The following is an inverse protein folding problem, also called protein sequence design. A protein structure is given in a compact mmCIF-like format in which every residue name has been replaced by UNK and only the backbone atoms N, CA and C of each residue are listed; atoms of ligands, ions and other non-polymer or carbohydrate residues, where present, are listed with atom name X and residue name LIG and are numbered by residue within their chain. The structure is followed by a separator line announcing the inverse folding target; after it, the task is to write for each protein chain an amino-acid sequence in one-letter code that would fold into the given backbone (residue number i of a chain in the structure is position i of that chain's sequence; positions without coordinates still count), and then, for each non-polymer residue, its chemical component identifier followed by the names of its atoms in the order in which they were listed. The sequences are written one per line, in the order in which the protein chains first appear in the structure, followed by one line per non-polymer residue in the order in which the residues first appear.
data_IF_074307778430
#
_entry.id   IF_074307778430
#
_cell.length_a   1.000
_cell.length_b   1.000
_cell.length_c   1.000
_cell.angle_alpha   90.00
_cell.angle_beta   90.00
_cell.angle_gamma   90.00
#
_symmetry.space_group_name_H-M   'P 1'
#
loop_
_entity.id
_entity.type
_entity.pdbx_description
1 polymer ?
#
# COMPACT_ATOMS: atom_id res chain seq x y z
N UNK A 1 -22.07 23.48 -8.10
CA UNK A 1 -22.72 21.86 -8.60
C UNK A 1 -21.20 21.77 -8.18
N UNK A 2 -20.65 20.46 -7.12
CA UNK A 2 -19.66 19.50 -6.84
C UNK A 2 -19.46 18.71 -8.05
N UNK A 3 -18.27 18.71 -8.61
CA UNK A 3 -17.86 18.17 -10.28
C UNK A 3 -17.41 17.05 -9.00
N UNK A 4 -18.19 15.27 -9.58
CA UNK A 4 -17.86 14.18 -8.74
C UNK A 4 -16.03 13.83 -9.19
N UNK A 5 -15.27 12.95 -8.51
CA UNK A 5 -13.70 12.84 -8.67
C UNK A 5 -14.25 11.63 -9.19
N UNK A 6 -13.26 11.25 -9.98
CA UNK A 6 -13.33 10.17 -11.02
C UNK A 6 -12.17 9.87 -10.90
N UNK A 7 -11.92 7.93 -10.17
CA UNK A 7 -11.20 7.36 -9.92
C UNK A 7 -10.77 6.10 -10.73
N UNK A 8 -9.37 5.82 -11.06
CA UNK A 8 -8.79 4.67 -12.21
C UNK A 8 -8.13 3.67 -11.41
N UNK A 9 -8.58 2.82 -11.21
CA UNK A 9 -7.37 1.76 -10.42
C UNK A 9 -7.46 0.77 -11.52
N UNK A 10 -5.88 -0.12 -11.28
CA UNK A 10 -5.05 -0.83 -12.36
C UNK A 10 -4.75 -1.57 -11.28
N UNK A 11 -4.98 -3.24 -12.00
CA UNK A 11 -3.98 -4.06 -10.97
C UNK A 11 -2.98 -4.93 -11.83
N UNK A 12 -1.92 -5.28 -11.42
CA UNK A 12 -0.68 -6.10 -12.16
C UNK A 12 -0.05 -6.74 -11.26
N UNK A 13 0.84 -7.97 -11.77
CA UNK A 13 1.13 -8.96 -10.56
C UNK A 13 1.77 -9.36 -11.51
N UNK A 14 3.62 -9.64 -10.90
CA UNK A 14 4.78 -10.23 -11.57
C UNK A 14 4.80 -11.66 -11.90
N UNK A 15 4.10 -12.48 -11.73
CA UNK A 15 3.93 -13.80 -11.86
C UNK A 15 2.45 -14.05 -11.40
N UNK A 16 2.28 -15.43 -12.39
CA UNK A 16 0.87 -16.38 -11.93
C UNK A 16 1.25 -17.75 -11.17
N UNK A 17 2.31 -17.73 -10.62
CA UNK A 17 2.70 -19.17 -10.16
C UNK A 17 3.22 -20.25 -10.44
N UNK A 18 3.66 -20.30 -11.97
CA UNK A 18 3.57 -21.49 -12.74
C UNK A 18 2.10 -21.60 -13.36
N UNK A 19 0.96 -21.17 -12.97
CA UNK A 19 0.18 -21.04 -13.99
C UNK A 19 -0.03 -20.65 -15.22
N UNK A 20 0.04 -21.16 -16.53
CA UNK A 20 0.39 -20.74 -17.79
C UNK A 20 -1.14 -19.61 -17.97
N UNK A 21 -0.47 -18.03 -18.62
CA UNK A 21 -2.41 -17.59 -19.00
C UNK A 21 -2.43 -18.44 -20.57
N UNK A 22 -3.77 -18.48 -20.74
CA UNK A 22 -3.84 -19.21 -22.09
C UNK A 22 -3.72 -18.51 -23.26
N UNK A 23 -3.40 -18.64 -24.26
CA UNK A 23 -2.38 -17.88 -25.67
C UNK A 23 -4.17 -17.06 -26.50
N UNK A 24 -5.14 -18.20 -26.06
CA UNK A 24 -6.54 -17.51 -26.69
C UNK A 24 -7.18 -16.27 -25.34
N UNK A 25 -6.61 -16.20 -24.36
CA UNK A 25 -7.16 -15.28 -23.56
C UNK A 25 -5.81 -14.52 -22.87
N UNK A 26 -5.23 -13.66 -23.54
CA UNK A 26 -3.61 -13.02 -22.81
C UNK A 26 -4.05 -11.80 -22.31
N UNK A 27 -5.03 -11.52 -21.91
CA UNK A 27 -6.07 -10.46 -21.14
C UNK A 27 -6.06 -10.35 -19.55
N UNK A 28 -6.55 -12.16 -19.57
CA UNK A 28 -7.22 -12.47 -18.60
C UNK A 28 -6.21 -11.94 -17.17
N UNK A 29 -5.14 -11.75 -17.17
CA UNK A 29 -4.16 -11.48 -16.74
C UNK A 29 -2.85 -10.16 -16.64
N UNK A 30 -2.88 -9.23 -15.59
CA UNK A 30 -1.85 -8.15 -16.59
C UNK A 30 -0.71 -8.25 -15.70
N UNK A 31 0.24 -9.13 -16.57
CA UNK A 31 1.30 -9.14 -15.95
C UNK A 31 2.21 -7.51 -16.05
N UNK A 32 3.26 -7.43 -14.80
CA UNK A 32 4.01 -6.43 -14.52
C UNK A 32 5.06 -5.95 -15.89
N UNK A 33 4.34 -5.26 -16.59
CA UNK A 33 4.88 -4.93 -18.04
C UNK A 33 5.49 -3.96 -18.76
N UNK A 34 6.30 -3.01 -18.82
CA UNK A 34 6.84 -1.79 -19.01
C UNK A 34 5.91 -0.96 -19.92
N UNK A 35 6.12 -1.70 -20.83
CA UNK A 35 5.04 -0.93 -22.36
C UNK A 35 3.44 -0.62 -21.78
N UNK A 36 3.05 -2.17 -21.30
CA UNK A 36 1.90 -2.35 -21.14
C UNK A 36 1.18 -1.11 -19.73
N UNK A 37 2.15 -1.07 -18.81
CA UNK A 37 1.83 -0.17 -18.03
C UNK A 37 1.47 1.66 -18.42
N UNK A 38 2.35 1.43 -18.86
CA UNK A 38 2.80 3.37 -19.92
C UNK A 38 1.76 3.35 -20.31
N UNK A 39 1.20 2.33 -21.33
CA UNK A 39 -0.08 2.90 -22.50
C UNK A 39 -1.26 2.95 -21.45
N UNK A 40 -2.20 1.83 -20.13
CA UNK A 40 -2.74 1.64 -19.23
C UNK A 40 -2.86 3.27 -18.40
N UNK A 41 -1.81 3.60 -18.03
CA UNK A 41 -1.54 4.72 -17.19
C UNK A 41 -1.67 6.03 -18.03
N UNK A 42 -0.99 5.92 -18.78
CA UNK A 42 -1.58 6.90 -19.65
C UNK A 42 -2.85 7.61 -20.43
N UNK A 43 -3.76 6.52 -20.42
CA UNK A 43 -5.09 6.25 -20.93
C UNK A 43 -5.77 6.38 -19.69
N UNK A 44 -5.27 5.99 -18.33
CA UNK A 44 -6.03 6.29 -17.08
C UNK A 44 -5.76 7.82 -16.97
N UNK A 45 -4.60 8.65 -17.04
CA UNK A 45 -4.55 9.96 -16.76
C UNK A 45 -5.54 10.59 -17.54
N UNK A 46 -5.86 10.72 -18.68
CA UNK A 46 -7.02 11.25 -19.83
C UNK A 46 -8.27 10.95 -19.27
N UNK A 47 -8.58 9.87 -18.70
CA UNK A 47 -10.42 9.61 -18.13
C UNK A 47 -11.14 9.68 -16.35
N UNK A 48 -9.59 10.07 -15.84
CA UNK A 48 -9.55 10.15 -14.75
C UNK A 48 -9.14 11.03 -13.82
N UNK A 49 -9.58 11.68 -12.84
CA UNK A 49 -8.64 12.79 -12.18
C UNK A 49 -7.45 11.90 -11.11
N UNK A 50 -8.08 10.89 -10.85
CA UNK A 50 -6.94 10.45 -9.78
C UNK A 50 -6.43 8.75 -10.79
N UNK A 51 -5.51 8.19 -10.43
CA UNK A 51 -5.02 6.91 -10.12
C UNK A 51 -4.62 5.92 -9.74
N UNK A 52 -4.95 5.06 -9.34
CA UNK A 52 -4.42 4.14 -8.20
C UNK A 52 -3.94 2.86 -8.56
N UNK A 53 -2.81 2.42 -8.83
CA UNK A 53 -2.02 1.22 -8.80
C UNK A 53 -1.78 0.13 -7.93
N UNK A 54 -2.33 -0.98 -7.90
CA UNK A 54 -2.39 -2.43 -6.92
C UNK A 54 -1.47 -3.18 -7.72
N UNK A 55 -0.43 -3.40 -7.46
CA UNK A 55 0.42 -4.26 -7.70
C UNK A 55 0.65 -5.74 -6.35
N UNK A 56 0.81 -6.69 -7.10
CA UNK A 56 1.06 -8.11 -6.85
C UNK A 56 2.80 -8.03 -7.18
N UNK A 57 3.71 -7.47 -6.46
CA UNK A 57 4.90 -7.33 -6.56
C UNK A 57 6.18 -7.68 -5.34
N UNK A 58 7.15 -7.91 -5.48
CA UNK A 58 8.34 -7.80 -4.36
C UNK A 58 8.98 -9.09 -4.10
N UNK A 59 9.38 -9.05 -2.92
CA UNK A 59 9.98 -10.57 -2.24
C UNK A 59 9.23 -10.94 -1.18
N UNK A 60 8.77 -12.31 -1.48
CA UNK A 60 8.63 -13.24 0.00
C UNK A 60 9.12 -12.57 1.25
N UNK A 61 8.37 -11.99 2.24
CA UNK A 61 9.05 -12.36 3.54
C UNK A 61 9.77 -11.25 3.84
N UNK A 62 9.88 -10.21 2.75
CA UNK A 62 10.89 -9.61 3.04
C UNK A 62 10.31 -8.29 3.87
N UNK A 63 10.77 -7.27 4.62
CA UNK A 63 9.98 -6.36 5.30
C UNK A 63 10.40 -4.80 4.83
N UNK A 64 11.28 -4.62 3.65
CA UNK A 64 11.89 -3.85 3.20
C UNK A 64 11.79 -4.10 1.61
N UNK A 65 11.57 -2.23 0.75
CA UNK A 65 10.90 -2.85 -0.47
C UNK A 65 12.33 -3.27 -1.73
N UNK A 66 12.27 -3.87 -2.36
CA UNK A 66 13.41 -4.97 -3.19
C UNK A 66 13.76 -3.47 -4.19
N UNK A 67 14.54 -4.21 -4.99
CA UNK A 67 15.30 -3.35 -6.30
C UNK A 67 14.05 -3.34 -7.27
N UNK A 68 13.32 -4.51 -7.29
CA UNK A 68 12.14 -4.69 -8.13
C UNK A 68 10.70 -3.70 -8.13
N UNK A 69 10.77 -3.78 -6.73
CA UNK A 69 9.44 -2.41 -6.00
C UNK A 69 9.62 -1.23 -6.91
N UNK A 70 11.45 -0.82 -6.34
CA UNK A 70 11.83 0.71 -6.02
C UNK A 70 11.50 0.91 -7.47
N UNK A 71 12.00 -0.09 -8.72
CA UNK A 71 11.61 0.12 -10.26
C UNK A 71 10.64 0.59 -10.83
N UNK A 72 9.62 -0.21 -10.09
CA UNK A 72 8.19 0.02 -10.38
C UNK A 72 7.63 1.20 -9.68
N UNK A 73 8.04 1.65 -8.67
CA UNK A 73 8.08 2.56 -7.74
C UNK A 73 8.16 3.74 -8.77
N UNK A 74 9.35 3.96 -9.36
CA UNK A 74 9.99 4.91 -9.93
C UNK A 74 8.84 5.40 -11.45
N UNK A 75 8.71 3.88 -12.13
CA UNK A 75 8.17 4.20 -12.92
C UNK A 75 6.92 4.63 -12.77
N UNK A 76 5.90 4.49 -11.86
CA UNK A 76 4.60 4.93 -11.52
C UNK A 76 4.65 6.42 -11.13
N UNK A 77 5.63 6.79 -10.53
CA UNK A 77 5.97 7.65 -10.05
C UNK A 77 6.58 9.11 -11.76
N UNK A 78 7.03 8.21 -12.22
CA UNK A 78 7.09 9.60 -13.23
C UNK A 78 6.01 9.38 -14.52
N UNK A 79 5.02 7.96 -14.56
CA UNK A 79 3.58 8.26 -15.12
C UNK A 79 2.28 8.92 -14.61
N UNK A 80 3.24 9.83 -13.87
CA UNK A 80 1.89 10.81 -12.77
C UNK A 80 0.93 9.91 -11.83
N UNK A 81 1.36 8.66 -11.60
CA UNK A 81 0.03 8.05 -10.29
C UNK A 81 0.26 8.24 -9.42
N UNK A 82 -1.29 8.74 -8.13
CA UNK A 82 -0.88 9.07 -7.64
C UNK A 82 -1.39 8.26 -6.14
N UNK A 83 -1.53 7.25 -6.14
CA UNK A 83 -1.55 5.81 -5.22
C UNK A 83 -1.26 4.73 -5.28
N UNK A 84 0.29 4.05 -4.91
CA UNK A 84 -0.11 1.93 -4.90
C UNK A 84 -0.07 1.49 -3.49
N UNK A 85 -0.51 0.53 -3.91
CA UNK A 85 -1.22 -0.31 -2.84
C UNK A 85 -0.73 -1.59 -3.07
N UNK A 86 0.25 -1.64 -2.58
CA UNK A 86 1.54 -2.89 -2.53
C UNK A 86 0.70 -4.51 -2.24
N UNK A 87 1.06 -5.59 -2.65
CA UNK A 87 0.81 -6.89 -2.01
C UNK A 87 1.48 -8.11 -2.35
N UNK A 88 1.90 -9.07 -2.00
CA UNK A 88 2.86 -10.27 -2.25
C UNK A 88 3.28 -10.56 -1.36
N UNK A 89 4.48 -9.67 -0.64
CA UNK A 89 5.18 -10.17 0.09
C UNK A 89 4.70 -11.07 1.49
N UNK A 90 3.55 -10.96 2.17
CA UNK A 90 2.68 -11.39 2.85
C UNK A 90 3.35 -11.14 4.40
N UNK A 91 3.91 -10.44 4.46
CA UNK A 91 4.29 -9.36 5.86
C UNK A 91 4.36 -7.97 4.87
N UNK A 92 4.28 -6.60 6.21
CA UNK A 92 3.84 -5.64 6.30
C UNK A 92 5.57 -4.98 5.38
N UNK A 93 5.69 -3.81 4.73
CA UNK A 93 6.03 -2.91 4.31
C UNK A 93 5.97 -1.89 4.39
N UNK A 94 6.87 -0.57 4.59
CA UNK A 94 6.84 0.50 4.65
C UNK A 94 5.86 0.99 3.96
N UNK A 95 5.26 2.28 4.36
CA UNK A 95 4.40 3.76 3.74
C UNK A 95 4.99 4.65 3.59
N UNK A 96 5.24 5.04 2.19
CA UNK A 96 6.10 6.05 2.22
C UNK A 96 5.13 7.26 1.29
N UNK A 97 5.79 9.09 0.82
CA UNK A 97 5.10 9.23 -0.03
C UNK A 97 6.98 9.96 -0.95
N UNK A 98 6.56 9.47 -1.89
CA UNK A 98 7.69 9.22 -2.80
C UNK A 98 7.54 10.63 -3.71
N UNK A 99 8.28 11.55 -4.46
CA UNK A 99 8.32 12.91 -4.91
C UNK A 99 8.95 13.12 -6.37
N UNK A 100 8.55 13.62 -6.78
CA UNK A 100 9.30 13.85 -8.58
C UNK A 100 10.07 15.30 -8.39
N UNK A 101 10.85 15.47 -9.90
CA UNK A 101 11.08 17.04 -9.49
C UNK A 101 10.55 17.56 -9.71
N UNK A 102 9.15 17.78 -9.98
CA UNK A 102 8.35 18.66 -10.60
C UNK A 102 7.12 18.70 -9.24
N UNK A 103 6.95 18.63 -8.41
CA UNK A 103 6.39 18.55 -6.96
C UNK A 103 5.17 17.52 -6.95
N UNK A 104 5.48 16.38 -7.93
CA UNK A 104 4.34 15.09 -7.81
C UNK A 104 4.20 14.33 -6.59
N UNK A 105 3.64 13.86 -5.92
CA UNK A 105 3.67 13.38 -5.04
C UNK A 105 2.74 12.19 -5.16
N UNK A 106 3.33 10.49 -4.67
CA UNK A 106 2.77 9.56 -4.91
C UNK A 106 2.56 8.95 -3.55
N UNK A 107 1.55 8.43 -3.20
CA UNK A 107 1.43 7.74 -1.83
C UNK A 107 1.58 6.15 -2.25
N UNK A 108 2.79 5.68 -1.45
CA UNK A 108 3.15 3.85 -1.46
C UNK A 108 2.83 3.07 -0.23
N UNK A 109 2.20 2.25 -0.38
CA UNK A 109 1.84 1.44 0.51
C UNK A 109 2.58 -0.10 0.11
N UNK A 110 3.64 -0.16 0.56
CA UNK A 110 4.82 -1.23 -0.59
C UNK A 110 3.96 -2.65 -0.24
N UNK A 111 3.60 -2.87 0.95
CA UNK A 111 2.77 -4.13 1.32
C UNK A 111 2.10 -3.63 2.33
N UNK A 112 0.53 -4.41 2.11
CA UNK A 112 -0.46 -4.53 3.59
C UNK A 112 -0.04 -5.55 4.03
N UNK A 113 1.15 -6.88 3.85
CA UNK A 113 1.00 -7.61 4.06
C UNK A 113 -0.17 -8.76 4.11
N UNK A 114 -0.76 -10.02 5.26
CA UNK A 114 -1.76 -10.63 5.23
C UNK A 114 -3.47 -10.00 5.90
N UNK A 115 -4.46 -9.82 5.30
CA UNK A 115 -5.25 -9.40 5.92
C UNK A 115 -6.27 -10.46 6.87
N UNK A 116 -5.80 -12.16 6.60
CA UNK A 116 -6.32 -13.08 6.60
C UNK A 116 -5.55 -13.77 6.39
N UNK A 117 -4.72 -14.97 6.79
CA UNK A 117 -3.88 -16.09 6.42
C UNK A 117 -3.87 -17.03 7.07
N UNK A 118 -3.61 -18.27 6.66
CA UNK A 118 -3.23 -19.67 7.00
C UNK A 118 -1.69 -19.65 6.89
N UNK A 119 -0.87 -18.84 7.07
CA UNK A 119 0.42 -19.37 6.83
C UNK A 119 1.11 -19.49 8.00
N UNK A 120 2.27 -19.90 8.37
CA UNK A 120 2.68 -20.94 9.23
C UNK A 120 3.99 -20.29 10.13
N UNK A 121 4.39 -18.81 9.92
CA UNK A 121 5.42 -18.18 10.26
C UNK A 121 5.02 -16.95 11.15
N UNK A 122 4.82 -16.60 12.32
CA UNK A 122 4.22 -15.36 13.03
C UNK A 122 4.89 -13.55 12.67
N UNK A 123 5.85 -13.61 11.93
CA UNK A 123 5.15 -12.38 11.14
C UNK A 123 4.35 -11.78 10.16
N UNK A 124 3.80 -13.31 9.38
CA UNK A 124 3.19 -13.44 8.42
C UNK A 124 1.70 -13.20 9.05
N UNK A 125 1.39 -13.28 10.16
CA UNK A 125 -0.12 -12.95 11.17
C UNK A 125 -0.07 -11.51 11.06
N UNK A 126 0.79 -10.96 10.44
CA UNK A 126 0.56 -9.49 10.50
C UNK A 126 0.22 -8.60 9.21
N UNK A 127 -0.86 -7.71 9.18
CA UNK A 127 -1.25 -7.27 8.09
C UNK A 127 -1.55 -5.80 8.39
N UNK A 128 -2.08 -5.21 6.95
CA UNK A 128 -2.78 -3.93 7.52
C UNK A 128 -3.62 -3.73 6.41
N UNK A 129 -4.63 -2.41 6.91
CA UNK A 129 -5.83 -2.00 6.54
C UNK A 129 -5.54 -0.35 6.02
N UNK A 130 -5.49 0.17 4.82
CA UNK A 130 -4.90 1.29 4.02
C UNK A 130 -6.64 1.83 4.05
N UNK A 131 -6.31 3.62 4.60
CA UNK A 131 -7.45 4.32 4.95
C UNK A 131 -6.83 5.47 3.99
N UNK A 132 -7.20 6.13 3.69
CA UNK A 132 -6.97 7.75 2.72
C UNK A 132 -8.12 8.51 2.71
N UNK A 133 -7.90 9.84 2.83
CA UNK A 133 -8.84 10.69 2.83
C UNK A 133 -8.48 11.56 0.96
N UNK A 134 -9.19 11.32 0.33
CA UNK A 134 -9.05 11.68 -1.53
C UNK A 134 -9.78 13.16 -1.34
N UNK A 135 -9.19 14.29 -2.11
CA UNK A 135 -9.99 15.41 -2.06
C UNK A 135 -10.13 15.75 -3.79
N UNK A 136 -10.67 16.38 -4.02
CA UNK A 136 -11.24 17.40 -5.40
C UNK A 136 -11.23 18.42 -5.08
N UNK A 137 -10.65 19.47 -5.43
CA UNK A 137 -11.22 21.27 -5.26
C UNK A 137 -10.39 22.00 -6.44
N UNK A 138 -10.16 23.11 -6.18
CA UNK A 138 -10.28 24.18 -7.20
C UNK A 138 -8.56 23.82 -7.73
N UNK A 139 -7.65 23.51 -6.79
CA UNK A 139 -6.37 22.75 -6.65
C UNK A 139 -5.56 22.06 -7.55
N UNK A 140 -7.02 20.85 -7.49
CA UNK A 140 -6.65 19.12 -8.24
C UNK A 140 -7.44 18.17 -7.73
N UNK A 141 -6.70 17.00 -7.56
CA UNK A 141 -6.98 16.15 -6.41
C UNK A 141 -5.75 15.72 -6.41
N UNK A 142 -6.20 15.38 -4.98
CA UNK A 142 -4.63 15.32 -3.96
C UNK A 142 -5.46 13.98 -2.35
N UNK A 143 -4.38 13.51 -2.63
CA UNK A 143 -4.67 12.38 -0.82
C UNK A 143 -3.92 13.70 0.00
N UNK A 144 -5.15 13.56 0.79
CA UNK A 144 -5.07 14.87 2.06
C UNK A 144 -4.52 14.52 3.30
N UNK A 145 -4.68 13.07 3.55
CA UNK A 145 -3.80 11.86 4.69
C UNK A 145 -4.53 10.96 4.48
N UNK A 146 -3.48 9.92 4.88
CA UNK A 146 -3.76 8.37 4.80
C UNK A 146 -3.05 7.98 6.54
N UNK A 147 -3.60 6.98 6.37
CA UNK A 147 -3.73 5.74 7.29
C UNK A 147 -3.06 4.38 7.22
N UNK A 148 -2.64 3.72 7.80
CA UNK A 148 -2.75 2.44 8.30
C UNK A 148 -3.21 2.14 9.33
N UNK A 149 -4.05 0.94 9.86
CA UNK A 149 -4.49 0.00 11.07
C UNK A 149 -4.01 -1.26 10.81
N UNK A 150 -2.75 -1.35 11.73
CA UNK A 150 -2.28 -2.77 11.67
C UNK A 150 -3.56 -4.01 12.37
N UNK A 151 -3.30 -4.83 11.63
CA UNK A 151 -4.34 -5.62 11.66
C UNK A 151 -3.31 -7.18 12.25
N UNK A 152 -3.84 -8.25 12.86
CA UNK A 152 -3.69 -9.55 13.35
C UNK A 152 -4.56 -10.76 13.16
N UNK A 153 -3.83 -11.51 12.08
CA UNK A 153 -4.40 -12.82 11.95
C UNK A 153 -5.13 -14.07 13.26
N UNK A 154 -5.52 -14.33 13.81
CA UNK A 154 -5.72 -15.30 14.93
C UNK A 154 -6.38 -16.93 13.99
N UNK A 155 -5.42 -17.75 14.50
CA UNK A 155 -5.77 -18.52 13.91
C UNK A 155 -6.06 -19.47 15.68
N UNK A 156 -7.45 -20.42 15.48
CA UNK A 156 -8.13 -21.11 16.70
C UNK A 156 -7.49 -22.33 16.74
N UNK A 157 -7.29 -22.57 17.60
CA UNK A 157 -6.68 -24.38 17.95
C UNK A 157 -7.99 -25.33 17.97
N UNK A 158 -7.69 -26.31 17.17
CA UNK A 158 -8.96 -27.33 16.88
C UNK A 158 -9.83 -26.71 16.23
N UNK A 159 -10.09 -26.00 15.86
CA UNK A 159 -11.67 -25.27 14.72
C UNK A 159 -11.39 -24.91 13.58
N UNK A 160 -9.89 -24.89 13.02
CA UNK A 160 -10.11 -24.61 11.34
C UNK A 160 -10.41 -23.48 11.02
N UNK A 161 -10.70 -22.77 12.23
CA UNK A 161 -11.01 -21.18 11.74
C UNK A 161 -9.97 -19.93 11.88
N UNK A 162 -10.18 -19.31 11.03
CA UNK A 162 -9.09 -17.65 11.15
C UNK A 162 -10.00 -16.85 11.29
N UNK A 163 -9.47 -15.83 12.04
CA UNK A 163 -9.87 -14.46 12.22
C UNK A 163 -9.15 -13.05 12.24
N UNK A 164 -9.56 -12.22 11.93
CA UNK A 164 -8.53 -10.91 12.12
C UNK A 164 -9.20 -10.44 13.11
N UNK A 165 -8.17 -9.41 13.50
CA UNK A 165 -8.40 -8.21 14.94
C UNK A 165 -7.62 -7.31 14.46
N UNK A 166 -8.12 -5.89 14.82
CA UNK A 166 -7.39 -4.88 14.96
C UNK A 166 -6.54 -4.89 16.24
N UNK A 167 -4.97 -4.20 15.99
CA UNK A 167 -4.28 -4.44 16.76
C UNK A 167 -5.10 -3.79 18.00
N UNK A 168 -5.39 -2.82 18.07
CA UNK A 168 -5.89 -2.05 19.36
C UNK A 168 -6.60 -2.96 19.74
N UNK A 169 -7.70 -3.71 19.34
CA UNK A 169 -8.14 -4.48 19.97
C UNK A 169 -8.17 -6.11 20.13
N UNK A 170 -6.25 -6.65 19.91
CA UNK A 170 -5.54 -7.57 20.28
C UNK A 170 -5.57 -7.23 21.74
N UNK A 171 -5.12 -8.55 21.84
CA UNK A 171 -4.80 -8.53 23.63
C UNK A 171 -4.20 -9.94 23.97
N UNK A 172 -3.17 -9.95 24.99
CA UNK A 172 -2.23 -10.90 24.95
C UNK A 172 -2.83 -12.20 25.02
N UNK A 173 -4.17 -12.49 26.02
CA UNK A 173 -4.95 -13.50 25.97
C UNK A 173 -5.19 -13.50 24.21
N UNK A 174 -5.71 -13.20 23.57
CA UNK A 174 -5.84 -13.61 22.17
C UNK A 174 -4.63 -14.47 21.55
N UNK A 175 -3.01 -13.25 21.61
CA UNK A 175 -1.81 -14.08 21.17
C UNK A 175 -1.45 -14.96 21.92
N UNK A 176 -1.59 -15.21 23.05
CA UNK A 176 -1.36 -16.51 23.72
C UNK A 176 -2.34 -17.71 23.19
N UNK A 177 -3.39 -17.36 23.13
CA UNK A 177 -4.40 -18.27 22.33
C UNK A 177 -4.28 -18.90 21.28
N UNK A 178 -3.20 -18.04 20.25
CA UNK A 178 -3.02 -18.26 18.69
C UNK A 178 -2.42 -19.48 18.59
N UNK A 179 -3.25 -20.41 17.82
CA UNK A 179 -2.65 -21.30 17.09
C UNK A 179 -1.48 -21.05 16.64
N UNK A 180 -0.87 -20.61 15.74
CA UNK A 180 0.14 -20.15 15.37
C UNK A 180 1.63 -20.19 16.46
N UNK A 181 1.64 -20.24 17.57
CA UNK A 181 2.76 -20.57 18.45
C UNK A 181 3.31 -22.44 18.45
N UNK A 182 1.68 -22.94 18.35
CA UNK A 182 2.54 -24.59 17.74
C UNK A 182 3.33 -24.84 16.51
N UNK A 183 3.46 -23.67 15.48
CA UNK A 183 4.04 -23.81 14.36
C UNK A 183 5.75 -23.80 14.78
N UNK A 184 6.91 -24.48 13.90
CA UNK A 184 8.13 -23.90 14.25
C UNK A 184 8.94 -22.48 14.02
N UNK A 185 9.44 -22.60 15.28
CA UNK A 185 9.67 -21.09 15.73
C UNK A 185 9.06 -19.94 16.07
N UNK A 186 7.58 -20.40 16.72
CA UNK A 186 6.52 -18.85 16.78
C UNK A 186 6.07 -19.11 18.11
N UNK A 187 6.59 -20.42 18.88
CA UNK A 187 6.19 -20.46 20.08
C UNK A 187 6.20 -18.77 20.86
N UNK A 188 6.98 -18.27 21.01
CA UNK A 188 7.19 -17.08 21.43
C UNK A 188 6.26 -15.90 20.32
N UNK A 189 5.09 -16.20 19.89
CA UNK A 189 3.92 -15.08 19.88
C UNK A 189 3.48 -14.55 20.44
N UNK A 190 3.60 -12.86 20.51
CA UNK A 190 3.06 -12.45 21.75
C UNK A 190 2.52 -10.90 21.41
N UNK A 191 1.69 -10.13 21.94
CA UNK A 191 0.61 -8.87 21.52
C UNK A 191 2.52 -8.24 21.55
N UNK A 192 3.49 -7.99 22.59
CA UNK A 192 4.56 -7.28 22.39
C UNK A 192 5.83 -7.68 21.15
N UNK A 193 5.44 -8.60 20.73
CA UNK A 193 6.15 -9.14 19.75
C UNK A 193 5.35 -8.47 18.04
N UNK A 194 4.01 -8.44 18.35
CA UNK A 194 2.97 -7.68 17.06
C UNK A 194 3.96 -6.36 16.95
N UNK A 195 3.33 -5.78 18.46
CA UNK A 195 3.88 -4.40 18.49
C UNK A 195 5.31 -4.06 18.00
N UNK A 196 6.03 -4.55 18.54
CA UNK A 196 7.75 -4.39 18.26
C UNK A 196 8.03 -4.48 16.53
N UNK A 197 7.30 -5.48 15.79
CA UNK A 197 7.62 -5.90 14.49
C UNK A 197 6.85 -4.52 13.99
N UNK A 198 5.63 -4.05 14.27
CA UNK A 198 4.55 -3.08 13.11
C UNK A 198 5.60 -1.70 13.67
N UNK A 199 6.15 -1.51 14.83
CA UNK A 199 7.09 0.04 14.86
C UNK A 199 8.22 0.19 14.01
N UNK A 200 8.61 -0.90 14.49
CA UNK A 200 10.00 -1.65 13.40
C UNK A 200 10.05 -1.09 11.96
N UNK A 201 9.00 -1.69 11.53
CA UNK A 201 8.49 -1.68 9.63
C UNK A 201 7.57 -0.43 9.52
N UNK A 202 7.13 0.27 10.47
CA UNK A 202 6.24 1.71 10.09
C UNK A 202 7.07 3.08 10.63
N UNK A 203 8.02 2.82 11.56
CA UNK A 203 9.25 3.64 12.10
C UNK A 203 8.28 4.58 12.74
N UNK A 204 8.77 6.29 12.75
CA UNK A 204 8.21 7.24 13.34
C UNK A 204 7.04 8.11 13.71
N UNK A 205 6.27 7.56 11.97
CA UNK A 205 4.83 8.26 12.05
C UNK A 205 3.87 6.76 12.60
N UNK A 206 4.08 5.62 12.98
CA UNK A 206 3.55 4.44 13.67
C UNK A 206 3.22 5.37 15.30
N UNK A 207 1.83 5.75 15.93
CA UNK A 207 1.93 5.80 17.00
C UNK A 207 0.72 4.53 18.05
N UNK A 208 2.00 4.31 18.96
CA UNK A 208 1.79 3.08 19.86
C UNK A 208 0.53 3.29 20.74
N UNK A 209 0.19 4.69 20.94
CA UNK A 209 -0.97 4.89 21.47
C UNK A 209 -2.13 4.52 21.15
N UNK A 210 -2.17 4.77 20.05
CA UNK A 210 -3.64 4.60 19.19
C UNK A 210 -3.52 3.10 18.35
N UNK A 211 -2.24 3.07 18.22
CA UNK A 211 -1.81 1.48 17.57
C UNK A 211 -1.78 2.05 15.87
N UNK A 212 -2.03 2.94 15.20
CA UNK A 212 -2.03 3.39 14.19
C UNK A 212 -1.28 4.16 13.44
N UNK A 213 -0.44 4.33 12.25
CA UNK A 213 -0.23 5.18 11.51
C UNK A 213 -0.86 6.23 10.98
N UNK A 214 -1.09 7.36 11.23
CA UNK A 214 -1.71 8.67 11.04
C UNK A 214 -0.81 9.54 10.63
N UNK A 215 -1.10 10.26 8.72
CA UNK A 215 -0.53 11.23 8.34
C UNK A 215 -1.14 12.05 7.81
N UNK A 216 -0.90 13.32 8.09
CA UNK A 216 -1.67 14.38 7.01
C UNK A 216 -0.69 15.00 6.77
N UNK A 217 -0.98 14.86 5.08
CA UNK A 217 -0.21 15.12 4.05
C UNK A 217 -0.48 16.78 3.65
N UNK A 218 -1.70 16.97 3.42
CA UNK A 218 -1.89 18.62 3.05
C UNK A 218 -3.26 19.27 4.28
N UNK A 219 -2.92 19.36 5.07
CA UNK A 219 -3.97 19.81 6.20
C UNK A 219 -5.11 21.05 6.13
N UNK A 220 -4.28 21.85 4.98
CA UNK A 220 -5.12 22.99 4.72
C UNK A 220 -4.83 22.92 3.37
N UNK A 221 -5.07 21.88 2.18
CA UNK A 221 -5.17 21.95 1.45
C UNK A 221 -3.55 21.80 0.11
N UNK A 222 -3.64 21.57 -0.81
CA UNK A 222 -2.88 21.93 -1.95
C UNK A 222 -2.55 23.37 -1.99
N UNK A 223 -1.22 24.13 -1.44
CA UNK A 223 -1.23 25.14 -1.78
C UNK A 223 -0.62 25.20 -3.80
N UNK A 224 -1.00 26.01 -4.94
CA UNK A 224 -0.51 25.91 -5.46
C UNK A 224 0.88 27.21 -5.69
N UNK A 225 2.21 26.24 -6.06
CA UNK A 225 3.44 26.81 -6.09
C UNK A 225 3.37 28.37 -7.35
N UNK A 226 2.39 29.51 -6.70
CA UNK A 226 2.40 30.73 -8.06
C UNK A 226 3.25 31.06 -8.70
N UNK A 227 4.57 30.81 -8.05
CA UNK A 227 5.74 31.34 -8.46
C UNK A 227 6.44 30.69 -9.96
N UNK A 228 5.71 29.93 -10.62
CA UNK A 228 6.40 29.95 -12.13
C UNK A 228 5.45 30.42 -13.25
N UNK A 229 4.60 31.67 -13.04
CA UNK A 229 3.90 32.29 -13.74
C UNK A 229 4.46 34.11 -14.31
N UNK A 230 5.76 33.97 -14.09
CA UNK A 230 6.25 35.23 -14.39
C UNK A 230 7.20 35.67 -14.60
N UNK A 231 7.45 34.77 -16.06
CA UNK A 231 8.46 35.12 -17.14
C UNK A 231 8.02 34.64 -18.87
N UNK A 232 7.25 35.10 -18.88
CA UNK A 232 6.90 34.90 -20.42
C UNK A 232 6.06 36.42 -20.91
N UNK A 233 6.44 37.99 -20.54
CA UNK A 233 5.97 38.86 -21.22
C UNK A 233 6.79 40.31 -21.03
N UNK A 234 8.01 40.11 -21.53
CA UNK A 234 8.42 41.35 -22.14
C UNK A 234 9.77 40.75 -22.97
N UNK A 235 9.53 40.98 -24.17
CA UNK A 235 10.41 41.36 -25.26
C UNK A 235 9.66 41.89 -26.46
N UNK A 236 9.82 42.84 -26.78
CA UNK A 236 9.22 43.11 -28.03
C UNK A 236 10.07 43.14 -29.36
#
# INVERSE_FOLDING_TARGET
MGSEMCIRDSNYTYGTNGIPIPDSKPYIVNMLDKDKITADVTKAKQLADMVIVLPHWGTEYVYTPDSNQNYWTQLFLSLGVDVVIGTHPHVLEPVEVVSDTKGHEMLVYYSLGNFVSNQDQKPRMIGGMAKMTLVKDETGCYVKNYNLTPVITQKLFGKKAITTYKLSDYTESLASGNAIRNDSGCSDFSLSYCQTLIKQILGDDYDESTSELNVSLHPDGLVKDTSATESSSSAK
#
